data_IF_696175113675
#
_entry.id   IF_696175113675
#
_cell.length_a   1.000
_cell.length_b   1.000
_cell.length_c   1.000
_cell.angle_alpha   90.00
_cell.angle_beta   90.00
_cell.angle_gamma   90.00
#
_symmetry.space_group_name_H-M   'P 1'
#
loop_
_entity.id
_entity.type
_entity.pdbx_description
1 polymer ?
#
# COMPACT_ATOMS: atom_id res chain seq x y z
N UNK A 1 3.28 -14.46 -14.13
CA UNK A 1 2.68 -14.31 -12.61
C UNK A 1 1.99 -12.38 -12.49
N UNK A 2 1.14 -12.57 -13.05
CA UNK A 2 0.85 -11.11 -13.38
C UNK A 2 -1.02 -10.26 -12.66
N UNK A 3 -1.37 -11.20 -11.83
CA UNK A 3 -2.88 -11.30 -11.80
C UNK A 3 -2.72 -11.06 -10.00
N UNK A 4 -1.82 -10.95 -9.03
CA UNK A 4 -2.20 -10.81 -7.45
C UNK A 4 -2.19 -9.59 -6.81
N UNK A 5 -1.27 -8.51 -7.67
CA UNK A 5 -1.41 -6.97 -7.47
C UNK A 5 -2.52 -6.52 -7.15
N UNK A 6 -3.94 -6.26 -7.80
CA UNK A 6 -4.26 -5.75 -8.54
C UNK A 6 -5.66 -5.38 -6.88
N UNK A 7 -5.50 -6.80 -6.52
CA UNK A 7 -6.28 -6.40 -4.97
C UNK A 7 -5.77 -6.26 -3.53
N UNK A 8 -4.23 -5.94 -3.57
CA UNK A 8 -3.48 -5.55 -2.22
C UNK A 8 -3.71 -4.26 -2.13
N UNK A 9 -4.47 -3.32 -2.57
CA UNK A 9 -4.54 -1.75 -2.27
C UNK A 9 -6.11 -2.17 -1.37
N UNK A 10 -6.65 -3.11 -1.99
CA UNK A 10 -8.16 -3.55 -1.50
C UNK A 10 -8.19 -4.36 0.09
N UNK A 11 -7.37 -5.69 -0.02
CA UNK A 11 -6.84 -6.37 1.07
C UNK A 11 -6.54 -5.09 2.06
N UNK A 12 -5.53 -4.17 2.17
CA UNK A 12 -4.66 -3.70 3.12
C UNK A 12 -6.11 -2.05 3.06
N UNK A 13 -6.91 -2.05 2.61
CA UNK A 13 -8.00 -0.95 2.93
C UNK A 13 -9.11 -2.10 4.31
N UNK A 14 -9.25 -3.11 3.61
CA UNK A 14 -10.28 -4.43 4.80
C UNK A 14 -9.54 -4.13 5.77
N UNK A 15 -7.88 -3.89 5.85
CA UNK A 15 -7.47 -4.78 7.59
C UNK A 15 -8.52 -3.60 8.54
N UNK A 16 -7.87 -2.37 8.43
CA UNK A 16 -8.15 -1.26 9.66
C UNK A 16 -9.18 0.03 8.93
N UNK A 17 -9.09 0.17 7.39
CA UNK A 17 -10.21 1.63 7.39
C UNK A 17 -11.47 1.60 7.29
N UNK A 18 -12.46 0.39 7.74
CA UNK A 18 -13.76 0.42 8.52
C UNK A 18 -13.85 0.81 9.84
N UNK A 19 -12.97 0.69 10.82
CA UNK A 19 -12.94 0.26 12.35
C UNK A 19 -13.61 1.80 12.59
N UNK A 20 -13.15 2.71 12.39
CA UNK A 20 -14.39 4.12 12.85
C UNK A 20 -15.68 3.78 12.31
N UNK A 21 -15.65 3.41 11.03
CA UNK A 21 -17.55 3.11 10.86
C UNK A 21 -18.44 2.17 11.43
N UNK A 22 -17.47 1.07 11.41
CA UNK A 22 -17.79 0.17 12.23
C UNK A 22 -18.22 0.70 13.77
N UNK A 23 -17.33 1.16 14.48
CA UNK A 23 -17.57 1.64 15.98
C UNK A 23 -18.59 2.86 15.87
N UNK A 24 -18.96 3.40 14.88
CA UNK A 24 -19.83 4.56 15.06
C UNK A 24 -20.79 3.74 14.90
N UNK A 25 -21.26 2.81 13.64
CA UNK A 25 -22.79 2.38 13.65
C UNK A 25 -23.06 1.10 14.53
N UNK A 26 -22.59 0.82 15.16
CA UNK A 26 -22.85 0.05 16.41
C UNK A 26 -23.05 0.94 17.66
N UNK A 27 -22.61 2.39 17.55
CA UNK A 27 -22.97 3.12 18.54
C UNK A 27 -21.19 2.76 19.72
N UNK A 28 -20.09 2.12 19.95
CA UNK A 28 -19.12 1.82 20.64
C UNK A 28 -18.01 3.12 20.62
N UNK A 29 -18.25 4.01 19.81
CA UNK A 29 -17.31 4.99 19.94
C UNK A 29 -17.25 6.21 20.73
N UNK A 30 -18.44 6.17 21.63
CA UNK A 30 -18.55 6.82 22.49
C UNK A 30 -18.00 6.29 24.18
N UNK A 31 -18.19 5.07 24.22
CA UNK A 31 -17.55 4.90 25.70
C UNK A 31 -15.92 5.12 25.49
N UNK A 32 -15.43 4.41 24.06
CA UNK A 32 -14.06 4.47 23.81
C UNK A 32 -12.99 5.79 24.03
N UNK A 33 -14.03 6.93 23.36
CA UNK A 33 -13.23 8.20 23.26
C UNK A 33 -13.64 8.84 24.60
N UNK A 34 -14.30 8.31 25.71
CA UNK A 34 -15.01 8.95 26.77
C UNK A 34 -13.78 8.49 27.90
N UNK A 35 -13.00 7.30 27.53
CA UNK A 35 -12.10 6.79 28.02
C UNK A 35 -10.31 7.42 27.47
N UNK A 36 -10.20 7.52 26.49
CA UNK A 36 -8.89 7.80 25.83
C UNK A 36 -8.57 9.42 25.69
N UNK A 37 -9.71 10.36 25.03
CA UNK A 37 -10.06 11.22 24.59
C UNK A 37 -10.04 11.47 23.53
N UNK A 38 -10.76 12.00 22.43
CA UNK A 38 -10.65 12.25 20.92
C UNK A 38 -9.95 12.60 20.37
N UNK A 39 -8.47 12.84 20.44
CA UNK A 39 -7.39 13.75 19.94
C UNK A 39 -6.47 12.21 19.85
N UNK A 40 -6.80 11.95 21.01
CA UNK A 40 -5.47 10.62 21.07
C UNK A 40 -6.34 8.98 20.40
N UNK A 41 -7.29 8.91 20.43
CA UNK A 41 -8.49 8.01 19.51
C UNK A 41 -8.03 8.19 18.73
N UNK A 42 -8.01 9.41 17.89
CA UNK A 42 -7.95 9.49 15.95
C UNK A 42 -6.72 9.44 16.11
N UNK A 43 -5.19 9.86 16.39
CA UNK A 43 -3.77 9.78 16.63
C UNK A 43 -3.36 8.52 16.28
N UNK A 44 -4.15 7.62 17.24
CA UNK A 44 -3.74 6.24 17.50
C UNK A 44 -4.26 5.62 16.42
N UNK A 45 -5.61 5.82 15.99
CA UNK A 45 -6.31 5.20 14.88
C UNK A 45 -5.81 5.20 13.49
N UNK A 46 -5.05 6.60 13.06
CA UNK A 46 -4.34 6.60 11.98
C UNK A 46 -2.86 5.95 11.96
N UNK A 47 -2.43 6.11 12.96
CA UNK A 47 -0.94 5.35 13.17
C UNK A 47 -1.19 3.84 12.93
N UNK A 48 -2.33 3.40 13.80
CA UNK A 48 -2.38 1.68 13.43
C UNK A 48 -3.06 1.77 12.25
N UNK A 49 -3.74 2.18 11.49
CA UNK A 49 -4.13 2.06 10.44
C UNK A 49 -3.38 1.47 9.49
N UNK A 50 -2.12 2.51 9.19
CA UNK A 50 -0.84 2.83 8.55
C UNK A 50 -0.04 1.23 8.90
N UNK A 51 0.21 0.89 10.25
CA UNK A 51 1.50 0.10 10.36
C UNK A 51 0.85 -1.16 10.26
N UNK A 52 -0.92 -1.42 10.83
CA UNK A 52 -1.29 -2.99 10.42
C UNK A 52 -1.12 -2.93 8.91
N UNK A 53 -2.00 -2.06 7.92
CA UNK A 53 -2.19 -1.94 6.69
C UNK A 53 -0.21 -2.26 5.68
N UNK A 54 0.54 -1.73 6.64
CA UNK A 54 2.21 -2.38 5.82
C UNK A 54 2.45 -3.72 6.06
N UNK A 55 1.92 -4.15 7.32
CA UNK A 55 2.28 -5.33 7.59
C UNK A 55 1.12 -6.61 6.99
N UNK A 56 0.12 -6.34 6.70
CA UNK A 56 -0.72 -7.05 5.91
C UNK A 56 -0.20 -7.50 4.73
N UNK A 57 0.43 -6.45 3.97
CA UNK A 57 1.14 -6.77 2.54
C UNK A 57 2.81 -7.53 2.68
N UNK A 58 3.29 -6.53 3.91
CA UNK A 58 4.53 -7.06 4.11
C UNK A 58 4.56 -9.22 4.37
N UNK A 59 3.62 -9.11 5.48
CA UNK A 59 4.18 -10.53 5.63
C UNK A 59 3.68 -11.55 4.72
N UNK A 60 2.48 -11.45 3.80
CA UNK A 60 2.81 -12.53 2.64
C UNK A 60 3.81 -12.30 1.31
N UNK A 61 3.82 -11.41 1.28
CA UNK A 61 4.98 -11.23 0.72
C UNK A 61 6.77 -12.17 0.80
N UNK A 62 6.49 -11.33 2.32
CA UNK A 62 7.54 -12.59 2.65
C UNK A 62 8.03 -14.07 3.06
N UNK A 63 6.23 -14.36 3.34
CA UNK A 63 6.13 -15.54 3.35
C UNK A 63 6.10 -16.09 2.02
N UNK A 64 5.99 -15.97 0.97
CA UNK A 64 6.04 -16.18 -0.33
C UNK A 64 7.48 -15.91 -0.63
N UNK A 65 8.19 -15.36 -0.25
CA UNK A 65 10.12 -15.46 -0.82
C UNK A 65 10.17 -16.40 0.20
N UNK A 66 10.20 -16.85 1.78
CA UNK A 66 10.98 -17.77 2.42
C UNK A 66 10.21 -19.34 1.95
N UNK A 67 9.36 -19.39 1.16
CA UNK A 67 8.76 -20.32 0.63
C UNK A 67 9.97 -20.67 -0.91
N UNK A 68 9.90 -19.84 -1.60
CA UNK A 68 10.92 -19.11 -2.37
C UNK A 68 12.20 -19.96 -2.55
N UNK A 69 12.35 -19.43 -1.57
CA UNK A 69 14.31 -19.47 -0.70
C UNK A 69 13.94 -21.42 -0.50
N UNK A 70 13.16 -22.12 -0.06
CA UNK A 70 13.21 -23.22 0.60
C UNK A 70 13.45 -24.25 -0.78
N UNK A 71 12.42 -23.57 -2.03
CA UNK A 71 12.36 -24.38 -3.26
C UNK A 71 13.24 -24.60 -4.19
N UNK A 72 13.63 -23.35 -4.59
CA UNK A 72 14.81 -22.73 -5.18
C UNK A 72 16.08 -22.51 -4.82
N UNK A 73 17.53 -22.86 -4.95
CA UNK A 73 18.71 -22.13 -5.15
C UNK A 73 18.65 -20.90 -5.16
N UNK A 74 19.76 -20.34 -3.61
CA UNK A 74 19.51 -18.96 -4.10
C UNK A 74 20.69 -18.63 -4.82
N UNK A 75 20.32 -18.64 -6.31
CA UNK A 75 21.71 -18.33 -7.18
C UNK A 75 21.59 -17.06 -7.66
N UNK A 76 22.90 -16.23 -7.73
CA UNK A 76 22.35 -15.06 -7.86
C UNK A 76 21.85 -14.87 -9.63
N UNK A 77 21.25 -13.97 -10.44
CA UNK A 77 19.96 -14.11 -11.59
C UNK A 77 21.63 -13.96 -12.88
N UNK A 78 21.62 -14.82 -13.54
CA UNK A 78 22.56 -14.80 -14.74
C UNK A 78 22.38 -13.77 -15.90
N UNK A 79 22.66 -12.80 -16.24
CA UNK A 79 21.78 -11.84 -17.11
C UNK A 79 21.98 -12.88 -18.25
N UNK A 80 22.16 -13.60 -18.77
CA UNK A 80 21.76 -14.31 -20.35
C UNK A 80 20.47 -15.36 -19.99
N UNK A 81 20.30 -15.53 -18.68
CA UNK A 81 19.05 -16.20 -18.11
C UNK A 81 17.77 -15.07 -18.22
N UNK A 82 18.32 -13.95 -17.45
CA UNK A 82 17.66 -13.02 -17.53
C UNK A 82 16.84 -12.05 -19.12
N UNK A 83 17.74 -12.21 -19.76
CA UNK A 83 17.50 -11.89 -20.83
C UNK A 83 16.63 -12.87 -21.76
N UNK A 84 16.62 -14.07 -21.64
CA UNK A 84 16.19 -15.03 -22.25
C UNK A 84 14.48 -15.15 -21.42
N UNK A 85 14.43 -15.16 -20.07
CA UNK A 85 13.10 -14.43 -19.58
C UNK A 85 12.22 -13.72 -19.22
N UNK A 86 13.17 -12.17 -19.69
CA UNK A 86 12.42 -10.71 -19.72
C UNK A 86 12.18 -11.13 -18.11
N UNK A 87 12.70 -11.32 -16.78
CA UNK A 87 12.71 -10.77 -15.64
C UNK A 87 12.71 -9.91 -15.36
N UNK A 88 13.79 -9.11 -15.41
CA UNK A 88 13.77 -7.78 -14.84
C UNK A 88 14.48 -7.47 -16.38
N UNK A 89 14.10 -5.70 -16.33
CA UNK A 89 14.71 -5.82 -17.55
C UNK A 89 16.10 -4.64 -17.59
N UNK A 90 16.70 -4.85 -18.62
CA UNK A 90 18.18 -4.32 -18.28
C UNK A 90 18.38 -2.64 -18.10
N UNK A 91 17.60 -2.36 -18.47
CA UNK A 91 17.36 -0.80 -18.16
C UNK A 91 16.38 -0.09 -16.96
N UNK A 92 15.87 -1.22 -15.95
CA UNK A 92 14.69 -1.23 -14.94
C UNK A 92 15.86 -0.55 -13.94
N UNK A 93 14.93 0.76 -13.22
CA UNK A 93 15.96 1.08 -11.71
C UNK A 93 16.27 -0.54 -10.98
N UNK A 94 17.74 -0.14 -10.34
CA UNK A 94 17.93 -0.75 -9.44
C UNK A 94 18.56 -2.07 -10.23
N UNK A 95 18.54 -2.54 -11.48
CA UNK A 95 19.09 -3.74 -12.05
C UNK A 95 21.02 -4.07 -11.43
N UNK A 96 21.15 -3.44 -10.97
CA UNK A 96 22.40 -3.82 -10.74
C UNK A 96 22.51 -4.44 -9.30
N UNK A 97 21.46 -3.99 -8.65
CA UNK A 97 21.24 -4.56 -7.11
C UNK A 97 20.27 -6.16 -7.10
N UNK A 98 19.79 -5.89 -8.63
CA UNK A 98 19.41 -7.07 -9.09
C UNK A 98 19.98 -8.24 -9.13
N UNK A 99 21.33 -7.98 -9.57
CA UNK A 99 22.42 -8.83 -9.87
C UNK A 99 23.02 -9.17 -8.91
N UNK A 100 23.48 -8.07 -8.59
CA UNK A 100 24.65 -8.30 -7.02
C UNK A 100 24.31 -8.80 -5.66
N UNK A 101 22.63 -8.34 -5.27
CA UNK A 101 22.04 -8.81 -4.13
C UNK A 101 20.61 -8.85 -4.69
N UNK A 102 20.06 -10.03 -4.94
CA UNK A 102 18.86 -10.21 -5.40
C UNK A 102 17.75 -10.07 -4.00
N UNK A 103 18.60 -10.92 -3.15
CA UNK A 103 17.82 -10.76 -1.79
C UNK A 103 17.56 -9.01 -1.39
N UNK A 104 18.03 -8.09 -1.27
CA UNK A 104 18.09 -6.80 -0.72
C UNK A 104 17.06 -6.20 -2.13
N UNK A 105 17.48 -6.47 -3.13
CA UNK A 105 16.11 -6.40 -4.02
C UNK A 105 14.86 -6.75 -3.86
N UNK A 106 14.69 -7.74 -3.34
CA UNK A 106 13.48 -8.26 -3.28
C UNK A 106 12.87 -7.54 -1.87
N UNK A 107 13.54 -7.25 -0.77
CA UNK A 107 12.96 -6.50 0.17
C UNK A 107 12.56 -5.23 -0.27
N UNK A 108 13.08 -4.55 -1.10
CA UNK A 108 13.11 -3.23 -1.46
C UNK A 108 11.50 -3.60 -2.18
N UNK A 109 11.50 -4.51 -2.92
CA UNK A 109 10.00 -4.83 -3.62
C UNK A 109 8.74 -4.95 -2.54
N UNK A 110 9.08 -5.50 -1.47
CA UNK A 110 8.07 -5.69 -0.52
C UNK A 110 7.64 -4.30 0.21
N UNK A 111 8.96 -3.27 0.25
CA UNK A 111 8.81 -2.12 1.05
C UNK A 111 7.90 -1.39 0.69
N UNK A 112 8.07 -1.05 -0.94
CA UNK A 112 7.67 -0.77 -1.88
C UNK A 112 5.97 -0.47 -1.74
N UNK A 113 5.60 -1.96 -1.99
CA UNK A 113 4.59 -2.53 -2.20
C UNK A 113 3.81 -2.31 -1.05
N UNK A 114 4.38 -2.36 0.19
CA UNK A 114 3.89 -2.28 1.28
C UNK A 114 3.42 -0.90 1.62
N UNK A 115 4.25 0.08 1.54
CA UNK A 115 4.06 1.37 1.69
C UNK A 115 2.77 2.14 0.65
N UNK A 116 2.91 1.38 0.02
CA UNK A 116 1.64 1.81 -1.74
C UNK A 116 0.24 1.58 -1.02
N UNK A 117 0.70 0.03 -0.58
CA UNK A 117 -1.30 -0.16 0.08
C UNK A 117 -0.83 0.31 1.67
N UNK A 118 -0.26 0.83 2.57
CA UNK A 118 -0.54 1.14 3.67
C UNK A 118 -0.78 3.15 3.54
N UNK A 119 -0.47 3.56 2.51
CA UNK A 119 -0.44 5.12 2.06
C UNK A 119 -2.52 4.54 1.14
N UNK A 120 -2.74 3.95 0.55
CA UNK A 120 -3.97 3.67 0.30
C UNK A 120 -4.88 3.28 1.27
N UNK A 121 -4.59 2.75 1.92
CA UNK A 121 -5.81 2.20 3.25
C UNK A 121 -5.81 3.86 4.34
N UNK A 122 -5.08 4.62 4.33
CA UNK A 122 -4.96 5.50 5.22
C UNK A 122 -6.28 6.37 4.42
N UNK A 123 -5.60 6.60 3.11
CA UNK A 123 -7.04 7.13 2.54
C UNK A 123 -8.28 7.27 2.70
N UNK A 124 -8.15 5.75 2.39
CA UNK A 124 -9.66 5.15 3.03
C UNK A 124 -10.32 5.24 4.07
N UNK A 125 -9.56 5.31 4.77
CA UNK A 125 -9.57 5.71 6.35
C UNK A 125 -10.13 6.77 6.40
N UNK A 126 -9.44 7.57 5.86
CA UNK A 126 -9.93 9.16 5.76
C UNK A 126 -10.96 9.53 4.96
N UNK A 127 -11.46 8.84 4.09
CA UNK A 127 -12.79 8.36 3.64
C UNK A 127 -13.91 8.23 4.42
N UNK A 128 -13.73 7.43 5.09
CA UNK A 128 -14.35 6.59 6.09
C UNK A 128 -15.90 7.72 7.21
N UNK A 129 -14.70 8.96 7.30
CA UNK A 129 -15.80 9.94 7.66
C UNK A 129 -16.82 10.51 7.33
N UNK A 130 -16.84 10.04 5.54
CA UNK A 130 -17.87 11.03 4.70
C UNK A 130 -18.92 9.48 4.19
N UNK A 131 -18.52 8.86 4.20
CA UNK A 131 -19.27 7.43 3.40
C UNK A 131 -19.66 6.55 5.09
N UNK A 132 -21.29 6.81 4.86
CA UNK A 132 -22.10 5.83 5.67
C UNK A 132 -21.43 4.39 5.88
N UNK A 133 -21.54 3.46 4.89
CA UNK A 133 -21.70 2.56 4.52
C UNK A 133 -19.85 1.93 4.29
N UNK A 134 -19.73 0.49 5.19
CA UNK A 134 -18.28 -0.11 5.06
C UNK A 134 -17.55 -0.23 3.81
N UNK A 135 -18.56 -1.18 2.97
CA UNK A 135 -18.40 -1.62 2.15
C UNK A 135 -17.65 -0.68 1.03
N UNK A 136 -18.47 0.53 1.16
CA UNK A 136 -17.98 1.63 -0.04
C UNK A 136 -16.35 1.94 0.36
N UNK A 137 -16.08 2.55 1.67
CA UNK A 137 -14.82 2.38 1.99
C UNK A 137 -13.90 1.86 1.37
N UNK A 138 -13.75 0.14 1.53
CA UNK A 138 -12.92 -0.46 1.18
C UNK A 138 -12.56 -0.59 -0.41
N UNK A 139 -14.01 -0.15 -1.19
CA UNK A 139 -13.67 -0.27 -2.51
C UNK A 139 -12.79 1.08 -3.24
N UNK A 140 -12.56 2.58 -2.30
CA UNK A 140 -12.21 3.56 -2.75
C UNK A 140 -10.80 3.23 -2.96
N UNK A 141 -10.06 2.43 -2.63
CA UNK A 141 -8.17 1.97 -2.72
C UNK A 141 -8.25 1.43 -3.91
N UNK A 142 -9.29 0.27 -4.26
CA UNK A 142 -9.52 -0.42 -5.41
C UNK A 142 -9.80 0.46 -6.75
N UNK A 143 -10.80 1.28 -6.81
CA UNK A 143 -11.55 2.21 -7.90
C UNK A 143 -9.97 3.06 -8.17
N UNK A 144 -9.41 3.90 -7.32
CA UNK A 144 -8.38 4.83 -7.62
C UNK A 144 -6.95 4.19 -8.20
N UNK A 145 -6.77 2.79 -8.32
CA UNK A 145 -5.94 1.72 -8.61
C UNK A 145 -5.79 1.36 -9.88
N UNK A 146 -7.19 0.90 -10.28
CA UNK A 146 -8.09 1.07 -11.66
C UNK A 146 -7.91 2.10 -12.10
N UNK A 147 -8.60 3.56 -12.13
CA UNK A 147 -8.53 4.28 -12.49
C UNK A 147 -7.51 5.08 -12.93
N UNK A 148 -6.45 4.88 -12.14
CA UNK A 148 -4.79 5.57 -12.51
C UNK A 148 -4.00 3.98 -13.57
N UNK A 149 -4.70 2.54 -12.91
CA UNK A 149 -4.11 1.59 -13.99
C UNK A 149 -4.38 2.19 -15.32
N UNK A 150 -5.92 2.32 -15.91
CA UNK A 150 -6.49 3.09 -17.03
C UNK A 150 -5.65 3.94 -17.98
N UNK A 151 -5.71 5.29 -16.49
CA UNK A 151 -5.18 6.18 -17.37
C UNK A 151 -3.43 6.52 -17.42
N UNK A 152 -3.06 6.18 -16.00
CA UNK A 152 -1.94 6.67 -15.36
C UNK A 152 -0.41 5.56 -16.21
N UNK A 153 -1.05 4.97 -17.19
CA UNK A 153 0.12 3.82 -17.87
C UNK A 153 0.96 3.32 -16.76
N UNK A 154 0.50 2.55 -15.73
CA UNK A 154 1.11 2.20 -14.53
C UNK A 154 2.41 2.92 -13.56
N UNK A 155 2.02 4.31 -13.42
CA UNK A 155 2.61 5.15 -12.63
C UNK A 155 2.33 4.58 -11.32
N UNK A 156 1.46 4.02 -10.52
CA UNK A 156 1.09 3.77 -9.50
C UNK A 156 1.19 2.51 -8.88
N UNK A 157 2.07 1.53 -9.70
CA UNK A 157 2.21 0.07 -9.81
C UNK A 157 3.40 -0.19 -9.16
N UNK A 158 3.84 -0.66 -7.92
CA UNK A 158 5.59 -0.69 -7.57
C UNK A 158 6.51 -1.52 -8.17
N UNK A 159 5.51 -2.36 -8.73
CA UNK A 159 5.95 -3.61 -9.71
C UNK A 159 6.84 -3.29 -10.96
N UNK A 160 6.20 -2.02 -11.71
CA UNK A 160 6.42 -1.69 -12.99
C UNK A 160 7.92 -0.97 -13.02
N UNK A 161 8.55 0.15 -11.87
CA UNK A 161 9.31 0.72 -11.25
C UNK A 161 10.55 -0.41 -11.45
N UNK A 162 10.61 -1.47 -10.50
CA UNK A 162 11.42 -2.50 -10.39
C UNK A 162 11.76 -3.59 -11.43
N UNK A 163 11.05 -3.81 -11.84
CA UNK A 163 10.78 -5.39 -12.85
C UNK A 163 10.76 -4.54 -14.26
N UNK A 164 9.87 -3.65 -14.49
CA UNK A 164 10.10 -3.18 -16.09
C UNK A 164 10.94 -1.68 -16.42
N UNK A 165 11.09 -1.51 -17.65
CA UNK A 165 11.71 -0.20 -17.74
C UNK A 165 10.71 1.42 -17.91
N UNK A 166 11.07 2.35 -17.18
CA UNK A 166 10.43 3.05 -16.63
C UNK A 166 11.61 4.32 -16.42
N UNK A 167 12.67 3.76 -16.21
CA UNK A 167 14.12 4.99 -15.92
C UNK A 167 14.06 5.61 -14.39
N UNK A 168 15.46 6.14 -14.30
CA UNK A 168 14.96 6.96 -13.17
C UNK A 168 13.67 7.81 -12.64
N UNK A 169 13.41 8.96 -13.76
CA UNK A 169 12.76 9.90 -13.22
C UNK A 169 11.61 9.27 -13.14
N UNK A 170 10.61 8.06 -13.29
CA UNK A 170 9.66 7.26 -13.17
C UNK A 170 8.90 6.98 -11.58
N UNK A 171 10.46 6.58 -10.77
CA UNK A 171 10.30 6.42 -9.53
C UNK A 171 10.62 7.55 -8.52
N UNK A 172 11.07 8.29 -8.94
CA UNK A 172 10.82 9.39 -8.41
C UNK A 172 9.19 10.17 -8.37
N UNK A 173 9.04 10.06 -9.46
CA UNK A 173 7.45 10.58 -9.79
C UNK A 173 6.56 9.95 -9.12
N UNK A 174 6.40 7.97 -9.03
CA UNK A 174 5.44 7.14 -7.83
C UNK A 174 6.31 7.67 -6.52
N UNK A 175 7.26 7.69 -6.30
CA UNK A 175 7.23 8.74 -4.61
C UNK A 175 6.64 9.11 -4.65
N UNK A 176 7.07 10.88 -5.57
CA UNK A 176 6.01 11.95 -5.89
C UNK A 176 4.60 11.86 -5.50
N UNK A 177 3.89 11.04 -6.10
CA UNK A 177 2.60 10.77 -6.26
C UNK A 177 2.25 10.15 -4.89
N UNK A 178 2.78 9.51 -4.35
CA UNK A 178 2.76 8.42 -3.34
C UNK A 178 2.79 9.27 -2.15
N UNK A 179 3.62 10.09 -1.76
CA UNK A 179 3.76 11.24 -0.81
C UNK A 179 2.46 12.63 -0.95
N UNK A 180 2.04 13.02 -2.32
CA UNK A 180 0.68 13.84 -2.16
C UNK A 180 -0.37 13.30 -1.89
N UNK A 181 -0.59 11.71 -2.52
CA UNK A 181 -2.25 10.59 -1.67
C UNK A 181 -1.60 10.63 -0.26
N UNK A 182 -0.54 10.61 0.33
CA UNK A 182 -0.91 10.66 1.51
C UNK A 182 -0.85 11.95 2.30
N UNK A 183 -0.38 12.67 1.75
CA UNK A 183 -0.23 14.30 2.41
C UNK A 183 -2.12 14.62 2.05
N UNK A 184 -2.48 14.56 1.07
CA UNK A 184 -4.24 14.34 0.78
C UNK A 184 -4.48 13.99 1.81
N UNK A 185 -4.45 12.65 2.31
CA UNK A 185 -5.12 11.31 3.21
C UNK A 185 -5.11 11.92 4.54
N UNK A 186 -3.72 12.72 4.96
CA UNK A 186 -3.75 13.28 6.15
C UNK A 186 -4.63 14.69 6.49
N UNK A 187 -4.80 15.24 5.46
CA UNK A 187 -5.00 16.66 5.35
C UNK A 187 -7.19 16.19 5.74
N UNK A 188 -7.42 15.48 4.63
CA UNK A 188 -9.08 14.77 4.62
C UNK A 188 -8.53 14.05 6.24
N UNK A 189 -8.07 13.28 6.81
CA UNK A 189 -8.65 12.76 7.99
C UNK A 189 -8.54 13.72 8.97
N UNK A 190 -7.73 14.98 9.18
CA UNK A 190 -7.49 15.96 9.95
C UNK A 190 -9.11 16.67 10.03
N UNK A 191 -9.46 17.16 8.34
CA UNK A 191 -10.94 17.88 8.50
C UNK A 191 -12.06 16.91 9.01
N UNK A 192 -11.68 15.62 8.47
CA UNK A 192 -12.71 14.77 8.66
C UNK A 192 -13.16 14.45 10.42
N UNK A 193 -12.10 14.04 11.30
CA UNK A 193 -11.94 14.03 12.70
C UNK A 193 -12.38 14.95 13.36
N UNK A 194 -12.43 16.54 12.62
CA UNK A 194 -12.95 17.88 13.59
C UNK A 194 -14.24 18.02 13.17
N UNK A 195 -14.63 17.71 11.72
CA UNK A 195 -16.10 18.27 11.40
C UNK A 195 -17.17 16.63 11.81
N UNK A 196 -16.70 15.95 11.95
CA UNK A 196 -17.95 14.84 12.03
C UNK A 196 -18.04 13.55 13.18
N UNK A 197 -17.07 14.44 14.12
CA UNK A 197 -16.82 13.87 15.85
C UNK A 197 -17.92 14.49 16.31
N UNK A 198 -18.39 15.89 15.99
CA UNK A 198 -18.62 16.78 17.56
C UNK A 198 -20.30 16.94 17.14
N UNK A 199 -21.03 16.07 15.60
CA UNK A 199 -22.29 16.25 15.02
C UNK A 199 -22.61 14.67 15.24
#
# INVERSE_FOLDING_TARGET
MQHPLLIFPMISAMAVAGIYRIDKNYGFIYPVISKMGTRHYFRLLYCINFIVSFFIISVPLLFHFYLYAMTYPTVAPHPILNYMAATVSPTAQFNTVYYEYPTLYFLMYVFLNSLYGAVFSSLALSISFFIKRVYFIYLVPFVLHIFWLGIGKGILNPKDYLIKDFGFFELQIFLSVLLCIWFCSVVLYLRGSRKYVLL
#
